data_IF_905192253798
#
_entry.id   IF_905192253798
#
_cell.length_a   1.000
_cell.length_b   1.000
_cell.length_c   1.000
_cell.angle_alpha   90.00
_cell.angle_beta   90.00
_cell.angle_gamma   90.00
#
_symmetry.space_group_name_H-M   'P 1'
#
loop_
_entity.id
_entity.type
_entity.pdbx_description
1 polymer ?
#
# COMPACT_ATOMS: atom_id res chain seq x y z
N UNK A 1 -27.99 13.70 -5.14
CA UNK A 1 -26.43 13.78 -6.17
C UNK A 1 -26.76 13.45 -7.48
N UNK A 2 -26.79 13.88 -8.67
CA UNK A 2 -26.52 13.59 -9.92
C UNK A 2 -25.84 12.93 -10.39
N UNK A 3 -25.58 12.26 -11.29
CA UNK A 3 -24.89 11.38 -11.73
C UNK A 3 -23.12 12.32 -12.63
N UNK A 4 -22.04 12.09 -12.30
CA UNK A 4 -21.44 13.12 -12.14
C UNK A 4 -21.04 13.49 -14.12
N UNK A 5 -21.33 14.78 -13.57
CA UNK A 5 -21.16 15.85 -15.49
C UNK A 5 -19.68 14.99 -16.10
N UNK A 6 -19.75 15.08 -17.51
CA UNK A 6 -18.57 14.45 -18.26
C UNK A 6 -17.01 15.40 -17.78
N UNK A 7 -17.59 16.80 -17.47
CA UNK A 7 -16.62 17.86 -17.14
C UNK A 7 -15.80 17.13 -15.35
N UNK A 8 -16.92 16.37 -14.92
CA UNK A 8 -16.23 15.86 -13.39
C UNK A 8 -15.64 14.55 -13.49
N UNK A 9 -15.67 14.20 -14.77
CA UNK A 9 -14.67 12.82 -14.65
C UNK A 9 -13.00 12.85 -15.57
N UNK A 10 -13.19 14.43 -16.27
CA UNK A 10 -12.23 14.81 -17.06
C UNK A 10 -11.38 15.60 -16.13
N UNK A 11 -12.03 16.10 -14.86
CA UNK A 11 -11.13 16.60 -13.72
C UNK A 11 -10.35 15.67 -12.98
N UNK A 12 -10.96 14.66 -12.95
CA UNK A 12 -10.05 13.50 -12.21
C UNK A 12 -9.18 12.80 -13.28
N UNK A 13 -9.08 12.84 -14.62
CA UNK A 13 -8.36 12.41 -15.61
C UNK A 13 -7.11 12.99 -15.71
N UNK A 14 -7.36 14.48 -15.02
CA UNK A 14 -6.64 15.76 -15.39
C UNK A 14 -5.58 15.58 -14.07
N UNK A 15 -6.16 15.06 -12.71
CA UNK A 15 -5.48 14.96 -11.78
C UNK A 15 -4.71 13.69 -11.54
N UNK A 16 -4.92 12.87 -12.21
CA UNK A 16 -4.39 11.58 -12.44
C UNK A 16 -3.31 11.70 -13.01
N UNK A 17 -3.44 12.67 -14.19
CA UNK A 17 -2.38 12.97 -15.47
C UNK A 17 -2.63 11.84 -16.51
N UNK A 18 -4.04 11.35 -16.36
CA UNK A 18 -4.28 10.60 -17.62
C UNK A 18 -4.99 10.98 -18.97
N UNK A 19 -4.81 10.52 -19.91
CA UNK A 19 -5.74 10.18 -20.94
C UNK A 19 -6.27 9.24 -21.15
N UNK A 20 -7.86 9.57 -20.85
CA UNK A 20 -8.38 7.90 -20.79
C UNK A 20 -9.77 8.30 -21.47
N UNK A 21 -10.34 6.88 -22.16
CA UNK A 21 -11.84 7.07 -22.24
C UNK A 21 -12.69 7.90 -21.70
N UNK A 22 -13.63 8.48 -21.33
CA UNK A 22 -14.45 9.03 -20.49
C UNK A 22 -15.48 8.25 -20.47
N UNK A 23 -15.75 6.85 -21.10
CA UNK A 23 -16.41 6.00 -20.66
C UNK A 23 -16.37 4.90 -19.86
N UNK A 24 -14.95 4.62 -20.03
CA UNK A 24 -13.84 3.53 -19.31
C UNK A 24 -13.20 4.23 -18.21
N UNK A 25 -13.35 5.47 -17.70
CA UNK A 25 -13.08 6.38 -16.75
C UNK A 25 -14.05 6.18 -15.86
N UNK A 26 -15.32 6.53 -16.24
CA UNK A 26 -17.14 5.94 -15.71
C UNK A 26 -17.02 4.58 -15.47
N UNK A 27 -17.02 3.78 -15.86
CA UNK A 27 -17.23 2.65 -15.81
C UNK A 27 -16.13 1.98 -14.86
N UNK A 28 -14.85 2.51 -14.63
CA UNK A 28 -14.05 2.12 -13.27
C UNK A 28 -14.27 3.05 -11.58
N UNK A 29 -15.18 3.65 -12.00
CA UNK A 29 -15.70 4.99 -10.77
C UNK A 29 -17.29 4.05 -10.53
N UNK A 30 -17.91 3.34 -11.08
CA UNK A 30 -19.54 2.75 -10.80
C UNK A 30 -18.77 1.67 -10.24
N UNK A 31 -19.27 1.67 -9.31
CA UNK A 31 -19.34 0.47 -7.97
C UNK A 31 -20.62 -0.43 -8.04
N UNK A 32 -20.54 -1.57 -7.73
CA UNK A 32 -21.63 -2.46 -7.88
C UNK A 32 -23.18 -2.16 -7.25
N UNK A 33 -23.24 -1.16 -6.06
CA UNK A 33 -24.24 -1.07 -5.28
C UNK A 33 -24.98 0.75 -6.16
N UNK A 34 -24.37 1.04 -7.10
CA UNK A 34 -24.74 1.98 -7.88
C UNK A 34 -25.43 1.30 -9.00
N UNK A 35 -24.56 0.27 -9.90
CA UNK A 35 -25.39 -0.79 -10.57
C UNK A 35 -26.26 -1.27 -10.48
N UNK A 36 -26.92 -2.03 -9.29
CA UNK A 36 -28.04 -2.35 -8.23
C UNK A 36 -29.21 -1.63 -9.07
N UNK A 37 -28.86 -0.16 -8.94
CA UNK A 37 -29.85 0.56 -8.09
C UNK A 37 -30.63 1.53 -9.90
N UNK A 38 -29.89 0.86 -10.80
CA UNK A 38 -29.57 1.53 -12.08
C UNK A 38 -29.77 0.82 -13.35
N UNK A 39 -30.48 -0.43 -12.65
CA UNK A 39 -30.69 -1.03 -13.75
C UNK A 39 -29.57 -2.02 -14.67
N UNK A 40 -28.46 -2.57 -13.31
CA UNK A 40 -27.84 -3.48 -13.75
C UNK A 40 -26.15 -2.63 -14.76
N UNK A 41 -26.35 -1.45 -15.14
CA UNK A 41 -24.90 -0.93 -15.32
C UNK A 41 -24.00 -1.65 -15.36
N UNK A 42 -22.89 -1.73 -16.36
CA UNK A 42 -21.76 -2.46 -15.89
C UNK A 42 -20.96 -1.17 -14.47
N UNK A 43 -20.25 -2.46 -13.69
CA UNK A 43 -19.51 -2.04 -12.67
C UNK A 43 -18.24 -2.33 -12.67
N UNK A 44 -17.01 -1.97 -11.61
CA UNK A 44 -16.27 -2.05 -12.03
C UNK A 44 -15.31 -2.97 -11.25
N UNK A 45 -15.67 -3.98 -10.15
CA UNK A 45 -15.11 -5.23 -9.92
C UNK A 45 -14.19 -6.57 -11.35
N UNK A 46 -14.81 -6.38 -12.16
CA UNK A 46 -13.59 -6.84 -13.36
C UNK A 46 -12.91 -5.77 -13.90
N UNK A 47 -12.93 -4.55 -13.53
CA UNK A 47 -11.48 -3.92 -14.11
C UNK A 47 -10.94 -3.57 -13.12
N UNK A 48 -11.25 -3.46 -11.37
CA UNK A 48 -10.52 -4.19 -10.38
C UNK A 48 -9.42 -5.32 -10.01
N UNK A 49 -10.57 -6.64 -11.14
CA UNK A 49 -9.46 -7.70 -11.14
C UNK A 49 -8.28 -7.54 -11.94
N UNK A 50 -8.74 -7.10 -13.05
CA UNK A 50 -7.06 -6.76 -14.15
C UNK A 50 -6.79 -5.82 -13.47
N UNK A 51 -6.85 -5.18 -13.07
CA UNK A 51 -6.15 -3.99 -12.30
C UNK A 51 -4.83 -4.60 -11.06
N UNK A 52 -5.51 -5.10 -10.57
CA UNK A 52 -4.84 -5.41 -9.43
C UNK A 52 -3.62 -6.45 -9.85
N UNK A 53 -3.63 -7.72 -11.12
CA UNK A 53 -2.51 -7.94 -11.69
C UNK A 53 -1.95 -7.32 -12.38
N UNK A 54 -2.20 -6.20 -13.27
CA UNK A 54 -1.44 -5.23 -13.79
C UNK A 54 -0.19 -4.06 -12.29
N UNK A 55 -1.13 -3.99 -11.73
CA UNK A 55 -0.47 -3.47 -10.87
C UNK A 55 0.63 -4.05 -9.69
N UNK A 56 0.32 -5.65 -9.30
CA UNK A 56 1.21 -6.08 -9.18
C UNK A 56 2.15 -6.97 -10.05
N UNK A 57 2.17 -6.62 -11.38
CA UNK A 57 3.26 -6.71 -12.10
C UNK A 57 4.14 -6.20 -12.16
N UNK A 58 3.95 -4.72 -12.12
CA UNK A 58 4.50 -2.85 -12.57
C UNK A 58 5.51 -2.93 -11.23
N UNK A 59 4.71 -3.04 -10.05
CA UNK A 59 5.31 -3.06 -8.63
C UNK A 59 6.34 -3.95 -8.25
N UNK A 60 6.38 -5.63 -8.44
CA UNK A 60 6.93 -6.65 -8.71
C UNK A 60 8.68 -5.99 -9.88
N UNK A 61 8.22 -5.63 -10.87
CA UNK A 61 9.21 -5.78 -11.65
C UNK A 61 10.09 -4.69 -11.26
N UNK A 62 9.08 -3.47 -10.77
CA UNK A 62 10.36 -2.09 -9.96
C UNK A 62 10.57 -2.15 -9.33
N UNK A 63 10.32 -3.25 -8.16
CA UNK A 63 11.06 -4.08 -7.01
C UNK A 63 11.94 -4.79 -7.16
N UNK A 64 11.81 -5.46 -8.05
CA UNK A 64 13.17 -6.83 -8.78
C UNK A 64 14.13 -5.78 -9.11
N UNK A 65 13.92 -4.75 -10.04
CA UNK A 65 15.31 -4.18 -10.73
C UNK A 65 15.84 -3.45 -9.22
N UNK A 66 15.10 -2.40 -8.89
CA UNK A 66 15.51 -1.60 -7.67
C UNK A 66 16.31 -2.28 -6.93
N UNK A 67 16.16 -3.65 -6.39
CA UNK A 67 16.77 -4.05 -5.53
C UNK A 67 16.89 -5.62 -5.68
N UNK A 68 18.38 -5.48 -6.39
CA UNK A 68 19.17 -7.02 -7.21
C UNK A 68 19.39 -7.94 -5.91
N UNK A 69 20.22 -7.48 -4.87
CA UNK A 69 20.47 -8.48 -3.81
C UNK A 69 19.60 -8.45 -2.32
N UNK A 70 18.21 -8.03 -2.71
CA UNK A 70 17.26 -8.02 -1.58
C UNK A 70 17.05 -9.74 -1.46
N UNK A 71 16.56 -10.21 -0.82
CA UNK A 71 15.53 -11.63 -0.99
C UNK A 71 14.31 -11.69 -1.05
N UNK A 72 13.85 -13.14 -1.33
CA UNK A 72 12.34 -13.08 -2.04
C UNK A 72 11.48 -12.38 -0.79
N UNK A 73 11.50 -12.49 -0.10
CA UNK A 73 10.87 -12.68 1.29
C UNK A 73 10.90 -11.32 1.92
N UNK A 74 11.99 -10.47 1.62
CA UNK A 74 11.66 -9.27 1.86
C UNK A 74 10.86 -7.99 0.55
N UNK A 75 11.54 -8.55 -0.99
CA UNK A 75 10.64 -7.94 -1.98
C UNK A 75 8.91 -8.43 -1.52
N UNK A 76 8.59 -9.28 -1.27
CA UNK A 76 7.26 -9.63 -1.11
C UNK A 76 6.70 -8.70 0.02
N UNK A 77 7.26 -8.45 0.76
CA UNK A 77 6.89 -7.00 1.85
C UNK A 77 6.71 -5.99 1.60
N UNK A 78 7.81 -5.38 0.87
CA UNK A 78 7.66 -4.18 0.04
C UNK A 78 6.69 -4.30 -0.36
N UNK A 79 6.44 -5.44 -1.95
CA UNK A 79 5.23 -5.43 -2.49
C UNK A 79 3.73 -5.02 -1.99
N UNK A 80 4.04 -5.81 -0.83
CA UNK A 80 2.51 -5.22 0.02
C UNK A 80 2.49 -4.43 0.84
N UNK A 81 3.31 -3.78 1.13
CA UNK A 81 2.97 -2.50 1.66
C UNK A 81 2.98 -1.76 0.77
N UNK A 82 3.41 -1.47 -0.66
CA UNK A 82 2.72 -0.76 -1.69
C UNK A 82 1.35 -1.20 -1.80
N UNK A 83 0.77 -2.36 -2.47
CA UNK A 83 -0.16 -2.68 -3.22
C UNK A 83 -1.55 -2.89 -2.14
N UNK A 84 -1.39 -2.56 -0.61
CA UNK A 84 -2.26 -3.04 -0.03
C UNK A 84 -3.33 -2.52 -0.05
N UNK A 85 -5.17 -2.97 0.30
CA UNK A 85 -5.66 -1.68 0.34
C UNK A 85 -5.78 -0.54 1.20
N UNK A 86 -5.07 -0.41 2.27
CA UNK A 86 -4.55 0.59 2.94
C UNK A 86 -4.07 1.67 2.19
N UNK A 87 -2.88 0.86 1.85
CA UNK A 87 -2.06 1.77 1.07
C UNK A 87 -3.07 2.67 -0.76
N UNK A 88 -3.36 1.81 -1.55
CA UNK A 88 -4.61 2.45 -2.48
C UNK A 88 -5.45 3.36 -2.02
N UNK A 89 -6.43 3.37 -0.61
CA UNK A 89 -6.89 4.00 -0.60
C UNK A 89 -6.55 5.20 0.06
N UNK A 90 -4.98 4.96 0.62
CA UNK A 90 -4.49 6.62 1.03
C UNK A 90 -4.32 7.12 -0.44
N UNK A 91 -3.68 6.82 -1.25
CA UNK A 91 -3.48 7.00 -2.75
C UNK A 91 -4.58 7.64 -3.13
N UNK A 92 -6.21 7.18 -3.20
CA UNK A 92 -7.66 7.19 -3.99
C UNK A 92 -7.76 8.76 -2.75
N UNK A 93 -7.43 9.05 -1.48
CA UNK A 93 -7.52 9.96 -0.95
C UNK A 93 -7.01 11.36 -1.36
N UNK A 94 -5.33 11.39 -1.77
CA UNK A 94 -4.34 12.54 -2.23
C UNK A 94 -5.27 12.48 -3.25
N UNK A 95 -5.96 11.82 -4.58
CA UNK A 95 -6.12 12.14 -5.69
C UNK A 95 -7.50 12.47 -5.85
N UNK A 96 -8.74 12.59 -4.91
CA UNK A 96 -10.04 13.03 -4.24
C UNK A 96 -10.96 12.18 -4.87
N UNK A 97 -10.15 10.77 -5.30
CA UNK A 97 -10.89 9.70 -6.22
C UNK A 97 -12.76 9.47 -5.45
N UNK A 98 -12.69 9.68 -4.47
CA UNK A 98 -14.01 9.34 -3.76
C UNK A 98 -15.49 10.81 -4.15
N UNK A 99 -14.37 11.56 -4.54
CA UNK A 99 -15.58 12.44 -4.97
C UNK A 99 -16.37 12.01 -6.72
N UNK A 100 -15.59 11.25 -6.90
CA UNK A 100 -16.35 10.53 -8.66
C UNK A 100 -16.83 9.52 -8.36
N UNK A 101 -17.02 9.24 -6.81
CA UNK A 101 -17.30 7.41 -7.00
C UNK A 101 -19.00 7.56 -7.48
N UNK A 102 -19.44 6.63 -8.19
CA UNK A 102 -20.73 6.43 -8.40
C UNK A 102 -21.35 5.10 -7.63
N UNK A 103 -21.86 5.63 -6.23
CA UNK A 103 -22.25 5.14 -5.20
C UNK A 103 -24.01 4.60 -5.16
N UNK A 104 -24.41 3.64 -4.71
CA UNK A 104 -25.84 3.54 -4.55
C UNK A 104 -26.34 4.35 -3.19
N UNK A 105 -27.71 4.85 -3.12
CA UNK A 105 -27.97 5.41 -1.94
C UNK A 105 -27.36 4.88 -0.52
N UNK A 106 -27.56 3.61 -0.40
CA UNK A 106 -26.91 3.23 1.01
C UNK A 106 -25.66 2.92 1.23
N UNK A 107 -24.94 2.68 0.28
CA UNK A 107 -23.64 3.31 0.25
C UNK A 107 -23.05 4.65 0.35
N UNK A 108 -23.85 5.09 0.11
CA UNK A 108 -23.41 7.20 0.05
C UNK A 108 -23.40 7.32 1.61
N UNK A 109 -25.08 6.85 2.27
CA UNK A 109 -25.49 6.73 3.67
C UNK A 109 -24.31 6.37 4.47
N UNK A 110 -23.58 5.44 4.31
CA UNK A 110 -23.03 4.87 5.05
C UNK A 110 -21.21 5.32 5.29
N UNK A 111 -21.25 6.46 4.09
CA UNK A 111 -19.53 7.06 4.23
C UNK A 111 -19.00 6.21 2.83
N UNK A 112 -19.58 5.16 2.02
CA UNK A 112 -18.96 4.48 1.06
C UNK A 112 -17.98 5.40 -0.31
N UNK A 113 -17.74 6.65 0.11
CA UNK A 113 -16.82 7.59 -0.48
C UNK A 113 -15.31 7.50 0.02
N UNK A 114 -15.55 7.17 1.67
CA UNK A 114 -14.54 7.37 1.88
C UNK A 114 -13.82 5.86 3.11
N UNK A 115 -14.98 5.12 2.24
CA UNK A 115 -14.31 3.74 2.92
C UNK A 115 -12.99 2.71 2.42
N UNK A 116 -11.77 2.25 2.38
CA UNK A 116 -11.09 2.55 2.41
C UNK A 116 -11.18 0.92 1.12
N UNK A 117 -11.84 0.02 1.85
CA UNK A 117 -12.10 -1.07 0.47
C UNK A 117 -12.37 -0.51 -0.57
N UNK A 118 -13.90 0.16 -0.61
CA UNK A 118 -14.00 0.90 -2.24
C UNK A 118 -13.07 1.72 -2.66
N UNK A 119 -12.24 2.43 -1.87
CA UNK A 119 -10.98 3.61 -2.43
C UNK A 119 -10.40 2.77 -3.08
N UNK A 120 -9.89 1.19 -2.95
CA UNK A 120 -8.91 0.81 -3.27
C UNK A 120 -9.02 0.19 -4.43
N UNK A 121 -10.49 -0.30 -4.49
CA UNK A 121 -11.14 -0.77 -5.67
C UNK A 121 -11.17 -0.04 -7.05
N UNK A 122 -11.50 1.42 -6.43
CA UNK A 122 -11.62 1.96 -7.74
C UNK A 122 -10.27 2.57 -8.14
N UNK A 123 -9.21 2.49 -7.13
CA UNK A 123 -7.70 2.62 -7.87
C UNK A 123 -7.38 1.47 -8.80
N UNK A 124 -7.48 0.10 -8.31
CA UNK A 124 -7.28 -0.78 -9.16
C UNK A 124 -8.52 -0.65 -10.46
N UNK A 125 -9.54 -0.90 -10.40
CA UNK A 125 -10.61 -0.32 -11.70
C UNK A 125 -9.40 0.38 -12.35
N UNK A 126 -9.38 1.49 -12.11
CA UNK A 126 -8.75 2.98 -13.22
C UNK A 126 -7.38 2.28 -13.37
N UNK A 127 -6.23 1.14 -13.10
CA UNK A 127 -5.38 0.91 -13.53
C UNK A 127 -6.18 -0.34 -14.60
N UNK A 128 -7.41 -1.26 -14.43
CA UNK A 128 -7.53 -1.82 -15.34
C UNK A 128 -7.91 -1.21 -16.10
N UNK A 129 -8.68 -0.10 -16.69
CA UNK A 129 -9.49 1.30 -17.39
C UNK A 129 -8.14 1.42 -18.11
N UNK A 130 -7.27 2.34 -17.99
CA UNK A 130 -6.07 2.49 -18.38
C UNK A 130 -5.66 1.53 -18.89
N UNK A 131 -4.87 0.59 -18.66
CA UNK A 131 -4.60 -0.98 -19.19
C UNK A 131 -5.45 -1.16 -20.00
N UNK A 132 -6.89 -1.57 -20.38
CA UNK A 132 -7.37 -2.01 -21.45
C UNK A 132 -7.53 -0.70 -22.62
N UNK A 133 -7.45 0.49 -22.06
CA UNK A 133 -7.29 1.64 -23.05
C UNK A 133 -6.51 2.11 -23.65
N UNK A 134 -5.11 2.25 -23.42
CA UNK A 134 -4.01 2.28 -23.68
C UNK A 134 -2.62 1.56 -23.19
N UNK A 135 -2.90 0.60 -22.80
CA UNK A 135 -1.75 -0.40 -22.40
C UNK A 135 -0.70 -0.53 -21.72
N UNK A 136 -0.05 -1.45 -21.53
CA UNK A 136 0.64 -1.59 -20.15
C UNK A 136 1.89 -0.32 -19.94
N UNK A 137 2.18 0.17 -21.24
CA UNK A 137 3.33 1.12 -20.84
C UNK A 137 2.47 2.40 -19.95
N UNK A 138 1.02 3.09 -20.15
CA UNK A 138 0.54 3.90 -19.82
C UNK A 138 0.19 3.28 -18.40
N UNK A 139 -0.23 2.36 -18.69
CA UNK A 139 -0.80 1.93 -17.09
C UNK A 139 0.21 2.10 -15.88
N UNK A 140 1.79 1.17 -16.53
CA UNK A 140 2.87 1.69 -15.85
C UNK A 140 3.24 3.04 -15.21
N UNK A 141 3.12 3.69 -16.42
CA UNK A 141 3.29 5.19 -15.74
C UNK A 141 2.69 6.24 -14.95
N UNK A 142 1.32 5.49 -14.78
CA UNK A 142 0.67 5.95 -13.86
C UNK A 142 0.39 5.03 -12.85
N UNK A 143 0.82 4.09 -12.12
CA UNK A 143 1.31 3.34 -11.40
C UNK A 143 2.47 3.56 -10.50
N UNK A 144 3.66 4.00 -11.65
CA UNK A 144 4.52 4.69 -11.23
C UNK A 144 4.82 6.12 -10.69
N UNK A 145 3.54 7.04 -10.88
CA UNK A 145 3.17 8.38 -10.61
C UNK A 145 2.73 8.31 -9.19
N UNK A 146 2.15 7.54 -9.26
CA UNK A 146 0.87 6.92 -7.82
C UNK A 146 2.15 6.38 -6.40
N UNK A 147 2.85 5.94 -7.14
CA UNK A 147 3.40 4.97 -5.77
C UNK A 147 4.91 4.88 -5.52
N UNK A 148 5.83 5.14 -6.80
CA UNK A 148 7.32 5.64 -6.60
C UNK A 148 7.42 6.27 -5.66
N UNK A 149 7.39 6.98 -4.51
CA UNK A 149 7.71 7.40 -3.45
C UNK A 149 7.23 6.40 -1.91
N UNK A 150 5.94 5.70 -2.60
CA UNK A 150 5.87 4.57 -1.11
C UNK A 150 6.38 3.10 -1.87
N UNK A 151 6.82 3.07 -2.99
CA UNK A 151 7.96 1.91 -3.05
C UNK A 151 9.34 2.33 -2.31
N UNK A 152 10.20 3.42 -2.41
CA UNK A 152 11.07 3.76 -1.47
C UNK A 152 10.55 4.06 -0.70
N UNK A 153 9.91 4.78 0.24
CA UNK A 153 9.33 4.38 1.89
C UNK A 153 9.50 2.65 1.96
N UNK A 154 8.52 2.34 1.51
CA UNK A 154 8.51 0.92 1.69
C UNK A 154 9.84 0.31 1.86
N UNK A 155 10.95 0.04 1.00
CA UNK A 155 12.15 -0.46 1.00
C UNK A 155 13.26 0.28 2.04
N UNK A 156 13.12 1.98 2.05
CA UNK A 156 13.45 2.26 3.25
C UNK A 156 13.14 1.42 4.50
N UNK A 157 11.98 1.65 4.96
CA UNK A 157 11.14 0.96 6.31
C UNK A 157 11.20 -0.37 6.67
N UNK A 158 11.55 -1.73 5.43
CA UNK A 158 11.56 -3.21 5.29
C UNK A 158 13.35 -3.01 5.67
N UNK A 159 14.33 -2.23 4.82
CA UNK A 159 15.75 -2.23 5.35
C UNK A 159 15.34 -2.14 6.73
N UNK A 160 14.36 -1.49 7.85
CA UNK A 160 14.39 -1.08 9.01
C UNK A 160 13.54 -1.76 9.60
N UNK A 161 12.70 -2.93 9.34
CA UNK A 161 11.23 -3.76 9.45
C UNK A 161 12.06 -5.03 10.42
N UNK A 162 13.25 -5.73 9.81
CA UNK A 162 13.80 -7.25 10.01
C UNK A 162 14.90 -7.11 10.62
N UNK A 163 15.42 -6.17 11.20
CA UNK A 163 16.58 -5.74 11.68
C UNK A 163 17.16 -7.41 12.74
N UNK A 164 16.07 -7.67 13.51
CA UNK A 164 15.71 -9.12 14.38
C UNK A 164 16.37 -9.98 13.56
N UNK A 165 15.49 -10.29 12.54
CA UNK A 165 16.03 -11.56 11.56
C UNK A 165 17.86 -11.01 10.76
N UNK A 166 18.15 -9.96 10.76
CA UNK A 166 19.43 -9.83 9.80
C UNK A 166 20.08 -9.91 10.63
N UNK A 167 20.21 -9.52 12.32
CA UNK A 167 21.17 -9.61 13.10
C UNK A 167 21.36 -11.14 13.19
N UNK A 168 19.71 -11.47 13.74
CA UNK A 168 19.82 -13.25 13.74
C UNK A 168 20.69 -14.04 12.69
N UNK A 169 20.87 -14.03 11.37
CA UNK A 169 21.66 -14.07 10.11
C UNK A 169 23.18 -13.76 10.59
N UNK A 170 23.37 -12.84 11.11
CA UNK A 170 24.39 -11.95 10.83
C UNK A 170 25.38 -13.07 12.18
N UNK A 171 24.81 -13.24 13.18
CA UNK A 171 25.02 -13.75 13.76
C UNK A 171 25.37 -15.49 14.22
N UNK A 172 24.60 -15.73 13.13
CA UNK A 172 24.60 -17.35 12.82
C UNK A 172 25.88 -17.35 12.04
N UNK A 173 25.77 -16.90 10.73
CA UNK A 173 26.98 -16.53 9.91
C UNK A 173 28.45 -16.39 10.76
N UNK A 174 28.74 -15.07 11.43
CA UNK A 174 29.55 -14.76 12.22
C UNK A 174 30.15 -15.99 13.40
N UNK A 175 29.25 -16.71 13.56
CA UNK A 175 29.68 -17.99 14.92
C UNK A 175 29.40 -16.64 16.22
N UNK A 176 28.87 -15.50 16.16
CA UNK A 176 29.27 -14.68 17.52
C UNK A 176 27.81 -15.44 18.30
N UNK A 177 26.68 -16.28 17.70
CA UNK A 177 25.85 -16.60 18.49
C UNK A 177 24.54 -15.82 18.14
N UNK A 178 23.22 -16.21 19.10
CA UNK A 178 21.96 -16.08 18.91
C UNK A 178 21.93 -15.07 19.57
N UNK A 179 21.34 -13.31 19.13
CA UNK A 179 20.75 -12.27 19.54
C UNK A 179 19.69 -12.39 21.02
N UNK A 180 19.72 -12.14 22.02
CA UNK A 180 18.62 -12.12 23.02
C UNK A 180 18.40 -10.59 22.95
N UNK A 181 16.98 -10.40 23.61
CA UNK A 181 16.22 -9.36 23.60
C UNK A 181 15.92 -9.58 25.40
N UNK A 182 16.01 -8.42 25.63
CA UNK A 182 15.63 -7.99 27.04
C UNK A 182 14.20 -6.69 26.60
N UNK A 183 13.46 -6.58 27.10
CA UNK A 183 11.96 -5.69 27.46
C UNK A 183 11.57 -4.71 28.07
N UNK A 184 11.92 -3.82 28.80
CA UNK A 184 10.94 -3.08 29.61
C UNK A 184 10.01 -2.47 29.59
N UNK A 185 8.78 -2.15 29.83
CA UNK A 185 7.89 -1.39 29.76
C UNK A 185 7.35 -0.35 30.75
N UNK A 186 7.40 1.25 30.74
CA UNK A 186 7.24 1.90 31.88
C UNK A 186 5.60 3.12 31.01
N UNK A 187 4.96 3.71 31.93
CA UNK A 187 3.86 4.19 31.56
C UNK A 187 2.55 3.53 31.73
N UNK A 188 1.59 4.38 32.24
CA UNK A 188 -0.12 3.91 32.22
C UNK A 188 -0.39 2.97 31.17
N UNK A 189 -1.35 2.06 31.50
CA UNK A 189 -1.40 0.87 29.86
C UNK A 189 -1.52 1.62 28.65
N UNK A 190 -2.41 2.11 28.78
CA UNK A 190 -2.47 3.38 27.32
C UNK A 190 -1.75 4.43 27.05
N UNK A 191 -0.79 4.15 27.02
CA UNK A 191 0.55 4.83 26.85
C UNK A 191 1.87 4.24 27.62
N UNK A 192 2.00 2.87 27.36
CA UNK A 192 3.39 2.39 27.45
C UNK A 192 4.30 2.81 26.47
N UNK A 193 5.29 2.76 27.25
CA UNK A 193 6.59 2.75 26.51
C UNK A 193 7.44 1.68 26.74
N UNK A 194 8.23 1.18 25.69
CA UNK A 194 8.67 -0.10 25.57
C UNK A 194 10.40 0.16 25.44
N UNK A 195 11.39 -0.30 26.13
CA UNK A 195 12.54 -0.11 26.39
C UNK A 195 13.31 -1.40 25.44
N UNK A 196 13.93 -1.78 24.27
CA UNK A 196 14.26 -3.25 24.29
C UNK A 196 16.36 -2.86 24.61
N UNK A 197 16.45 -3.74 24.97
CA UNK A 197 18.36 -4.35 24.91
C UNK A 197 18.50 -5.55 23.89
N UNK A 198 19.04 -5.20 23.31
CA UNK A 198 19.91 -6.72 22.42
C UNK A 198 21.40 -7.33 22.96
N UNK A 199 21.61 -8.17 23.33
CA UNK A 199 23.00 -8.74 23.69
C UNK A 199 23.30 -10.11 22.43
N UNK A 200 24.31 -10.36 22.35
CA UNK A 200 25.23 -11.54 22.02
C UNK A 200 25.84 -12.32 22.91
N UNK A 201 25.42 -13.21 23.92
CA UNK A 201 26.32 -13.69 24.98
C UNK A 201 26.27 -12.24 25.99
N UNK A 202 27.61 -12.12 26.27
CA UNK A 202 27.92 -11.17 27.39
C UNK A 202 27.51 -9.87 27.16
N UNK A 203 27.88 -9.48 25.84
CA UNK A 203 27.85 -8.68 25.08
C UNK A 203 26.63 -7.81 24.46
N UNK A 204 26.34 -6.17 24.95
CA UNK A 204 25.54 -5.50 24.58
C UNK A 204 25.58 -4.77 23.06
N UNK A 205 25.07 -5.07 22.29
CA UNK A 205 25.05 -4.74 21.00
C UNK A 205 24.48 -3.35 20.76
N UNK A 206 23.16 -3.47 21.27
CA UNK A 206 22.18 -1.90 20.47
C UNK A 206 21.29 -2.23 21.77
N UNK A 207 20.66 -0.66 21.61
CA UNK A 207 19.43 -0.31 22.77
C UNK A 207 18.12 0.12 21.78
N UNK A 208 16.95 0.02 21.90
CA UNK A 208 15.78 0.48 21.13
C UNK A 208 14.42 0.93 21.79
N UNK A 209 14.02 1.69 21.45
CA UNK A 209 12.51 2.34 22.17
C UNK A 209 11.41 2.30 21.24
N UNK A 210 10.41 2.25 21.90
CA UNK A 210 9.18 2.12 20.94
C UNK A 210 7.89 2.05 21.52
N UNK A 211 6.08 2.71 21.00
CA UNK A 211 5.25 2.35 21.58
C UNK A 211 4.31 0.69 21.71
N UNK A 212 5.47 -0.09 21.16
CA UNK A 212 5.19 -1.41 21.03
C UNK A 212 6.24 -2.17 21.65
N UNK A 213 6.53 -3.97 22.16
CA UNK A 213 7.57 -4.15 22.31
C UNK A 213 8.37 -4.74 21.18
N UNK A 214 7.61 -4.59 20.01
CA UNK A 214 8.03 -5.42 18.43
C UNK A 214 8.67 -4.00 18.12
N UNK A 215 8.47 -2.64 18.54
CA UNK A 215 8.73 -1.66 17.61
C UNK A 215 10.36 -0.88 18.29
N UNK A 216 10.55 -1.60 19.63
CA UNK A 216 11.61 -1.58 21.01
C UNK A 216 12.84 -2.58 20.04
N UNK A 217 12.34 -3.97 19.86
CA UNK A 217 13.04 -4.91 19.81
C UNK A 217 13.73 -4.45 18.35
N UNK A 218 12.80 -4.02 17.32
CA UNK A 218 13.57 -3.78 15.85
C UNK A 218 14.35 -3.00 15.98
N UNK A 219 14.25 -1.63 16.86
CA UNK A 219 15.19 -0.33 16.85
C UNK A 219 16.68 -1.17 17.55
N UNK A 220 16.32 -1.57 18.51
CA UNK A 220 17.47 -2.33 19.45
C UNK A 220 18.28 -3.19 18.22
N UNK A 221 18.01 -4.15 17.74
CA UNK A 221 18.53 -4.57 16.35
C UNK A 221 19.28 -3.89 15.75
N UNK A 222 18.61 -2.61 14.67
CA UNK A 222 18.79 -1.66 14.31
C UNK A 222 20.40 -1.22 14.37
N UNK A 223 19.87 -1.02 15.78
CA UNK A 223 21.57 -0.25 16.26
C UNK A 223 22.61 -1.59 17.04
N UNK A 224 22.47 -2.23 16.77
CA UNK A 224 23.60 -3.55 17.01
C UNK A 224 24.35 -3.62 15.91
#
# INVERSE_FOLDING_TARGET
MGVPARDDVEALAERLGVSIDHEALRHALTHRSYSYENGGVPHNERLEFLGDAVLGIVVTDSLFHAHPDVAESELAKYRAAVVSARALAEVAREYGVGEFLLLGRGEQTTGGRDKSSILADAVEAILGAVYLDQGLEEAGALIHRLLDDRMVRAAAMGAGLDWKTSLQELGARSGAGVPNYEVTATGPDHAKHFVAVVSVGESVLGEGSGASKKAAEQLAAATA
#
